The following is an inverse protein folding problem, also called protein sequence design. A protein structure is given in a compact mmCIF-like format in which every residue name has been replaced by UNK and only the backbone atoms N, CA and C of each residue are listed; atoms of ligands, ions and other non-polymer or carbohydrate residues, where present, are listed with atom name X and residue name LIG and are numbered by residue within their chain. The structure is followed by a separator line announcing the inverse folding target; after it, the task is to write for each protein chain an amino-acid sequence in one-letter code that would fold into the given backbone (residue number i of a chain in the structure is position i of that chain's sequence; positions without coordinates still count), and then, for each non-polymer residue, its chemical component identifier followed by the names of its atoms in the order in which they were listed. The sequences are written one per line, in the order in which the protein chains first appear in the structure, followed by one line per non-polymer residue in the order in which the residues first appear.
data_IF_901236962564
#
_entry.id   IF_901236962564
#
_cell.length_a   1.000
_cell.length_b   1.000
_cell.length_c   1.000
_cell.angle_alpha   90.00
_cell.angle_beta   90.00
_cell.angle_gamma   90.00
#
_symmetry.space_group_name_H-M   'P 1'
#
loop_
_entity.id
_entity.type
_entity.pdbx_description
1 polymer ?
#
# COMPACT_ATOMS: atom_id res chain seq x y z
N UNK A 1 1.87 -25.40 -12.67
CA UNK A 1 2.54 -24.18 -12.41
C UNK A 1 1.89 -23.02 -11.99
N UNK A 2 0.60 -22.84 -12.91
CA UNK A 2 -0.35 -21.28 -12.66
C UNK A 2 -0.84 -21.83 -11.31
N UNK A 3 -1.23 -22.81 -10.72
CA UNK A 3 -1.70 -23.16 -9.24
C UNK A 3 -0.73 -22.75 -8.42
N UNK A 4 0.51 -23.14 -8.46
CA UNK A 4 1.88 -23.22 -7.61
C UNK A 4 1.85 -21.53 -7.25
N UNK A 5 2.05 -20.66 -8.45
CA UNK A 5 2.32 -19.19 -8.57
C UNK A 5 1.25 -18.24 -7.72
N UNK A 6 -0.24 -19.15 -8.07
CA UNK A 6 -1.28 -18.35 -6.92
C UNK A 6 -1.08 -19.03 -5.89
N UNK A 7 -0.89 -19.87 -5.39
CA UNK A 7 -0.18 -20.38 -3.77
C UNK A 7 0.55 -19.58 -3.29
N UNK A 8 2.04 -19.55 -3.68
CA UNK A 8 2.79 -18.54 -3.65
C UNK A 8 2.62 -17.41 -3.03
N UNK A 9 1.46 -16.87 -4.27
CA UNK A 9 1.26 -15.53 -3.60
C UNK A 9 0.47 -15.06 -2.77
N UNK A 10 -0.42 -16.07 -2.46
CA UNK A 10 -1.77 -16.50 -1.57
C UNK A 10 -0.76 -16.67 0.03
N UNK A 11 0.03 -17.18 -0.07
CA UNK A 11 1.30 -17.89 1.15
C UNK A 11 1.58 -16.60 1.25
N UNK A 12 2.30 -15.91 0.49
CA UNK A 12 3.26 -14.33 0.70
C UNK A 12 2.45 -13.49 1.17
N UNK A 13 1.27 -13.59 0.75
CA UNK A 13 -0.39 -12.41 1.67
C UNK A 13 -0.25 -13.19 2.85
N UNK A 14 -0.41 -14.34 3.25
CA UNK A 14 -0.83 -14.91 4.18
C UNK A 14 0.06 -14.91 5.66
N UNK A 15 1.31 -15.19 5.22
CA UNK A 15 2.65 -14.97 6.38
C UNK A 15 3.07 -14.17 6.21
N UNK A 16 3.03 -12.99 5.94
CA UNK A 16 3.33 -11.31 5.97
C UNK A 16 2.72 -10.92 7.29
N UNK A 17 2.38 -11.52 8.39
CA UNK A 17 2.40 -10.64 9.87
C UNK A 17 3.44 -11.11 10.70
N UNK A 18 4.79 -10.29 9.75
CA UNK A 18 5.91 -10.38 11.36
C UNK A 18 5.70 -8.71 11.88
N UNK A 19 4.69 -8.68 12.63
CA UNK A 19 4.49 -7.38 13.02
C UNK A 19 4.60 -6.48 14.15
N UNK A 20 6.08 -7.23 14.79
CA UNK A 20 6.19 -6.71 15.90
C UNK A 20 7.70 -6.15 17.14
N UNK A 21 8.52 -6.37 15.49
CA UNK A 21 9.79 -5.90 16.16
C UNK A 21 10.48 -4.61 14.86
N UNK A 22 9.69 -3.92 13.84
CA UNK A 22 9.88 -2.89 13.33
C UNK A 22 9.02 -2.12 13.16
N UNK A 23 8.35 -1.32 14.18
CA UNK A 23 8.30 -0.19 14.74
C UNK A 23 9.02 1.37 14.15
N UNK A 24 9.00 2.27 12.57
CA UNK A 24 9.77 3.07 12.20
C UNK A 24 8.87 3.49 10.69
N UNK A 25 9.47 4.42 10.17
CA UNK A 25 9.32 4.90 8.56
C UNK A 25 9.33 3.91 7.76
N UNK A 26 10.37 3.04 7.54
CA UNK A 26 10.49 1.70 7.38
C UNK A 26 9.15 0.40 7.10
N UNK A 27 8.30 0.34 8.18
CA UNK A 27 7.75 -0.55 8.12
C UNK A 27 6.45 -0.36 7.70
N UNK A 28 5.78 1.24 8.29
CA UNK A 28 4.63 1.68 7.68
C UNK A 28 4.77 1.93 6.11
N UNK A 29 5.61 2.46 5.01
CA UNK A 29 6.70 1.96 4.19
C UNK A 29 6.02 0.80 3.27
N UNK A 30 6.66 -0.38 3.80
CA UNK A 30 6.53 -1.49 3.68
C UNK A 30 4.86 -2.13 3.78
N UNK A 31 4.54 -1.73 5.00
CA UNK A 31 3.05 -1.95 4.75
C UNK A 31 2.08 -1.36 3.98
N UNK A 32 2.26 -0.46 3.43
CA UNK A 32 1.66 0.10 2.51
C UNK A 32 2.02 -0.24 0.84
N UNK A 33 3.18 -0.71 0.67
CA UNK A 33 3.93 -0.96 -0.11
C UNK A 33 3.09 -2.50 -0.90
N UNK A 34 2.62 -3.16 0.19
CA UNK A 34 2.24 -4.43 0.32
C UNK A 34 0.77 -4.62 0.17
N UNK A 35 -0.40 -3.07 0.81
CA UNK A 35 -1.79 -3.30 0.73
C UNK A 35 -1.50 -1.49 0.74
N UNK A 36 -2.07 -0.47 0.01
CA UNK A 36 -2.38 0.53 -0.23
C UNK A 36 -3.39 0.76 0.49
N UNK A 37 -2.75 2.04 1.72
CA UNK A 37 -3.32 2.71 2.56
C UNK A 37 -3.10 2.21 4.00
N UNK A 38 -2.55 1.25 3.85
CA UNK A 38 -2.53 0.36 5.60
C UNK A 38 -1.08 1.00 6.65
N UNK A 39 0.20 1.55 5.94
CA UNK A 39 1.31 2.33 6.46
C UNK A 39 0.49 3.88 6.71
N UNK A 40 -0.79 4.45 5.81
CA UNK A 40 -1.59 5.44 6.57
C UNK A 40 -2.47 5.55 7.93
N UNK A 41 -2.85 3.81 8.10
CA UNK A 41 -3.59 3.40 9.18
C UNK A 41 -2.43 3.34 10.15
N UNK A 42 -0.99 2.30 10.08
CA UNK A 42 -0.27 2.58 11.22
C UNK A 42 0.37 3.93 11.49
N UNK A 43 0.27 4.65 10.60
CA UNK A 43 0.87 5.90 11.00
C UNK A 43 -0.28 7.09 11.81
N UNK A 44 -1.69 6.41 11.91
CA UNK A 44 -2.93 7.04 12.83
C UNK A 44 -3.35 8.52 11.46
N UNK A 45 -3.20 8.01 10.64
CA UNK A 45 -3.67 8.96 9.53
C UNK A 45 -5.36 9.24 9.56
N UNK A 46 -5.67 8.28 9.45
CA UNK A 46 -7.14 7.66 9.71
C UNK A 46 -7.94 8.17 10.73
N UNK A 47 -6.99 8.92 11.47
CA UNK A 47 -8.17 10.10 12.43
C UNK A 47 -8.51 11.42 12.25
N UNK A 48 -8.01 11.55 10.82
CA UNK A 48 -7.80 13.16 10.12
C UNK A 48 -8.52 12.90 8.91
N UNK A 49 -9.56 14.12 8.98
CA UNK A 49 -10.59 14.01 7.20
C UNK A 49 -9.54 13.62 6.32
N UNK A 50 -8.53 14.77 5.82
CA UNK A 50 -7.75 14.55 4.79
C UNK A 50 -6.96 13.04 4.89
N UNK A 51 -6.85 12.04 5.72
CA UNK A 51 -6.33 10.93 5.89
C UNK A 51 -6.93 10.17 5.71
N UNK A 52 -8.24 9.85 5.86
CA UNK A 52 -9.77 9.19 5.73
C UNK A 52 -9.98 9.23 3.95
N UNK A 53 -9.80 10.48 3.37
CA UNK A 53 -9.99 10.08 2.13
C UNK A 53 -8.73 9.87 1.69
N UNK A 54 -7.65 10.17 1.91
CA UNK A 54 -6.22 9.45 1.57
C UNK A 54 -6.39 7.57 1.34
N UNK A 55 -6.24 7.45 2.33
CA UNK A 55 -6.83 5.77 2.20
C UNK A 55 -7.66 5.40 1.39
N UNK A 56 -9.03 6.37 1.58
CA UNK A 56 -9.99 5.59 0.88
C UNK A 56 -10.23 5.74 -0.87
N UNK A 57 -8.91 7.07 -1.19
CA UNK A 57 -8.59 6.81 -2.54
C UNK A 57 -7.82 6.10 -2.93
N UNK A 58 -6.55 5.65 -2.43
CA UNK A 58 -6.01 4.90 -2.62
C UNK A 58 -6.42 2.83 -2.53
N UNK A 59 -7.67 3.23 -2.01
CA UNK A 59 -8.26 1.55 -2.22
C UNK A 59 -9.57 1.67 -3.49
N UNK A 60 -9.49 2.76 -3.69
CA UNK A 60 -10.66 2.69 -4.62
C UNK A 60 -9.75 3.09 -6.08
N UNK A 61 -8.62 3.25 -6.17
CA UNK A 61 -7.59 3.11 -7.04
C UNK A 61 -7.17 1.54 -7.24
N UNK A 62 -6.92 0.88 -5.87
CA UNK A 62 -6.79 -0.33 -5.53
C UNK A 62 -7.75 -1.42 -6.29
N UNK A 63 -8.98 -1.10 -6.03
CA UNK A 63 -10.18 -1.91 -6.46
C UNK A 63 -9.82 -1.59 -8.03
N UNK A 64 -10.13 0.05 -8.53
CA UNK A 64 -10.42 0.22 -10.22
C UNK A 64 -9.28 -0.80 -10.96
N UNK A 65 -7.98 -1.02 -10.53
CA UNK A 65 -7.06 -1.75 -10.84
C UNK A 65 -7.81 -2.98 -10.97
N UNK A 66 -7.92 -3.65 -9.72
CA UNK A 66 -8.16 -4.83 -9.52
C UNK A 66 -9.20 -5.53 -10.61
N UNK A 67 -10.16 -4.75 -11.05
CA UNK A 67 -11.40 -5.14 -11.90
C UNK A 67 -10.75 -4.43 -13.72
N UNK A 68 -10.15 -3.88 -13.57
CA UNK A 68 -10.17 -3.31 -15.02
C UNK A 68 -8.99 -4.04 -15.79
N UNK A 69 -7.95 -4.34 -14.91
CA UNK A 69 -6.60 -4.94 -15.36
C UNK A 69 -7.28 -6.76 -15.87
N UNK A 70 -8.21 -7.03 -15.72
CA UNK A 70 -8.34 -8.60 -16.08
C UNK A 70 -9.48 -8.25 -17.38
N UNK A 71 -10.08 -6.96 -17.29
CA UNK A 71 -11.29 -6.35 -18.22
C UNK A 71 -10.37 -6.25 -19.55
N UNK A 72 -8.97 -5.57 -19.42
CA UNK A 72 -8.49 -5.48 -20.19
C UNK A 72 -7.73 -6.45 -20.92
N UNK A 73 -7.16 -7.17 -20.53
CA UNK A 73 -6.28 -8.51 -20.68
C UNK A 73 -7.41 -10.13 -21.16
N UNK A 74 -8.57 -9.87 -21.46
CA UNK A 74 -9.60 -10.48 -21.84
C UNK A 74 -9.98 -9.93 -23.32
N UNK A 75 -9.92 -8.29 -23.16
CA UNK A 75 -10.38 -8.03 -24.37
C UNK A 75 -9.66 -7.15 -25.19
N UNK A 76 -8.22 -6.48 -24.85
CA UNK A 76 -7.67 -6.37 -25.27
C UNK A 76 -6.24 -6.94 -25.43
N UNK A 77 -5.15 -6.30 -26.41
CA UNK A 77 -3.48 -6.55 -26.66
C UNK A 77 -3.01 -6.76 -25.21
N UNK A 78 -2.30 -7.51 -24.83
CA UNK A 78 -1.40 -8.09 -23.54
C UNK A 78 -0.90 -6.34 -22.79
N UNK A 79 -0.11 -5.30 -24.11
CA UNK A 79 0.24 -4.21 -23.85
C UNK A 79 -0.83 -2.84 -23.11
N UNK A 80 -2.04 -3.35 -23.77
CA UNK A 80 -3.37 -2.63 -23.11
C UNK A 80 -3.32 -3.03 -21.45
N UNK A 81 -3.28 -4.28 -20.97
CA UNK A 81 -3.93 -4.88 -19.93
C UNK A 81 -2.49 -4.23 -19.05
N UNK A 82 -1.02 -3.99 -19.40
CA UNK A 82 -0.16 -3.08 -18.77
C UNK A 82 -0.51 -1.93 -18.45
N UNK A 83 -2.01 -1.25 -18.90
CA UNK A 83 -2.20 0.03 -17.74
C UNK A 83 -2.95 -0.05 -16.62
N UNK A 84 -3.74 -1.42 -16.66
CA UNK A 84 -4.11 -1.68 -15.35
C UNK A 84 -2.81 -2.00 -14.37
N UNK A 85 -1.88 -2.83 -14.72
CA UNK A 85 -0.72 -3.12 -14.05
C UNK A 85 0.37 -1.98 -13.72
N UNK A 86 0.21 -0.88 -14.15
CA UNK A 86 0.98 0.58 -14.11
C UNK A 86 0.28 1.08 -12.82
N UNK A 87 -1.14 1.47 -13.18
CA UNK A 87 -2.49 1.84 -11.90
C UNK A 87 -2.09 1.18 -10.88
N UNK A 88 -2.19 -0.09 -10.81
CA UNK A 88 -1.70 -0.86 -9.35
C UNK A 88 0.01 -0.56 -9.07
N UNK A 89 1.09 -0.46 -9.67
CA UNK A 89 2.60 -0.63 -9.04
C UNK A 89 2.55 1.17 -8.95
N UNK A 90 2.17 2.24 -9.49
CA UNK A 90 1.73 3.49 -8.96
C UNK A 90 1.12 3.51 -7.75
N UNK A 91 -0.20 3.11 -7.48
CA UNK A 91 -0.85 3.41 -6.60
C UNK A 91 -0.16 2.46 -4.94
N UNK A 92 0.31 1.38 -5.28
CA UNK A 92 1.40 0.80 -4.29
C UNK A 92 3.01 1.58 -4.04
N UNK A 93 3.46 2.30 -4.94
CA UNK A 93 4.62 3.36 -4.94
C UNK A 93 3.88 4.52 -3.88
N UNK A 94 3.23 5.30 -4.37
CA UNK A 94 2.48 6.19 -3.84
C UNK A 94 2.09 6.23 -2.29
N UNK A 95 1.80 4.68 -2.11
CA UNK A 95 1.11 4.58 -0.82
C UNK A 95 2.62 4.50 0.10
N UNK A 96 3.12 3.55 -0.10
CA UNK A 96 4.91 3.46 0.52
C UNK A 96 5.07 4.47 0.82
N UNK A 97 5.50 5.58 -0.09
CA UNK A 97 6.13 6.95 -0.25
C UNK A 97 5.81 8.19 0.33
N UNK A 98 4.09 7.68 0.65
CA UNK A 98 3.22 8.92 1.37
C UNK A 98 3.51 8.51 2.83
N UNK A 99 3.11 7.09 3.30
CA UNK A 99 3.03 6.31 4.27
C UNK A 99 4.69 6.28 5.08
N UNK A 100 5.58 6.44 4.50
CA UNK A 100 7.12 6.69 4.59
C UNK A 100 7.48 8.21 5.18
N UNK A 101 6.87 9.10 4.23
CA UNK A 101 7.06 10.49 4.77
C UNK A 101 6.08 10.67 6.04
N UNK A 102 4.95 9.68 6.48
CA UNK A 102 3.91 10.44 7.60
C UNK A 102 4.98 9.99 8.76
N UNK A 103 5.38 8.97 8.47
CA UNK A 103 5.69 7.95 9.92
C UNK A 103 6.70 8.91 10.10
N UNK A 104 8.42 9.71 9.14
CA UNK A 104 8.84 10.48 9.29
C UNK A 104 8.85 11.64 10.24
N UNK A 105 7.57 12.68 9.73
CA UNK A 105 6.98 13.84 10.21
C UNK A 105 6.61 13.17 11.66
N UNK A 106 5.88 12.23 11.62
CA UNK A 106 5.42 11.87 13.32
C UNK A 106 6.58 11.11 14.42
N UNK A 107 7.87 10.58 13.68
CA UNK A 107 8.99 10.31 14.22
C UNK A 107 9.84 11.62 14.89
N UNK A 108 10.16 12.37 13.69
CA UNK A 108 10.54 13.70 14.52
C UNK A 108 9.64 14.62 15.61
N UNK A 109 8.18 14.72 15.47
CA UNK A 109 7.60 15.63 16.73
C UNK A 109 7.86 14.75 18.05
N UNK A 110 7.53 13.41 17.85
CA UNK A 110 8.05 12.63 19.03
C UNK A 110 9.31 13.14 19.77
N UNK A 111 10.78 12.73 18.86
CA UNK A 111 11.90 13.12 19.48
C UNK A 111 12.22 14.65 19.91
N UNK A 112 11.56 15.72 19.61
CA UNK A 112 11.40 16.97 19.93
C UNK A 112 10.68 17.07 22.01
N UNK A 113 9.96 16.04 21.73
CA UNK A 113 9.09 15.76 23.10
C UNK A 113 9.99 16.03 24.09
N UNK A 114 11.11 15.12 23.73
CA UNK A 114 11.97 14.42 24.97
C UNK A 114 12.75 14.94 25.58
N UNK A 115 12.76 16.58 24.97
CA UNK A 115 13.72 17.62 25.21
C UNK A 115 12.94 18.68 25.66
N UNK A 116 11.79 18.97 26.00
CA UNK A 116 11.01 19.88 27.55
C UNK A 116 11.27 19.51 28.36
#
# INVERSE_FOLDING_TARGET
MKKAIALILVLGMVLAPTHLAWAGPKSSAVASALIPGLGQIMNDDHHTTGGKLKIFTMWLVELGAIITTPILASKYEWYIAMIGVSIFALNHWWSASDAYKGAQGNGASLQGSEVR
#
